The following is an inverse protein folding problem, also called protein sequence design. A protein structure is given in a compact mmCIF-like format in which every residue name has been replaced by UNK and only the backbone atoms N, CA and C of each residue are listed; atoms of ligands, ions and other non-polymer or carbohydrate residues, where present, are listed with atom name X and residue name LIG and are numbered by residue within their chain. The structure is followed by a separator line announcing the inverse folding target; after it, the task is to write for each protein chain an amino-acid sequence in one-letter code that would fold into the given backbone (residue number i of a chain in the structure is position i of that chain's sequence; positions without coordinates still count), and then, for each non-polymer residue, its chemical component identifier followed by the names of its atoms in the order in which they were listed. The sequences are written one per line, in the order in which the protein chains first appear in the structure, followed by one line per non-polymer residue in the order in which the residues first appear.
data_IF_684296526265
#
_entry.id   IF_684296526265
#
_cell.length_a   1.000
_cell.length_b   1.000
_cell.length_c   1.000
_cell.angle_alpha   90.00
_cell.angle_beta   90.00
_cell.angle_gamma   90.00
#
_symmetry.space_group_name_H-M   'P 1'
#
loop_
_entity.id
_entity.type
_entity.pdbx_description
1 polymer ?
#
# COMPACT_ATOMS: atom_id res chain seq x y z
N UNK A 1 38.44 -52.53 -5.10
CA UNK A 1 38.34 -51.75 -6.26
C UNK A 1 37.14 -50.95 -5.91
N UNK A 2 37.73 -49.68 -6.10
CA UNK A 2 36.90 -48.25 -6.23
C UNK A 2 35.52 -47.84 -6.32
N UNK A 3 34.79 -47.78 -5.15
CA UNK A 3 33.85 -46.93 -4.94
C UNK A 3 33.83 -45.75 -5.00
N UNK A 4 33.00 -45.31 -6.30
CA UNK A 4 32.64 -44.11 -6.91
C UNK A 4 31.47 -43.51 -6.62
N UNK A 5 31.72 -42.40 -5.48
CA UNK A 5 31.04 -41.36 -4.82
C UNK A 5 30.39 -40.30 -5.35
N UNK A 6 29.43 -41.05 -6.50
CA UNK A 6 28.61 -39.67 -7.48
C UNK A 6 28.01 -39.08 -6.65
N UNK A 7 28.72 -37.35 -5.66
CA UNK A 7 27.76 -36.55 -5.36
C UNK A 7 26.83 -35.87 -6.50
N UNK A 8 25.60 -36.51 -5.97
CA UNK A 8 24.45 -35.19 -7.18
C UNK A 8 24.59 -34.29 -6.40
N UNK A 9 24.92 -33.33 -6.25
CA UNK A 9 24.26 -31.71 -5.88
C UNK A 9 22.93 -31.69 -6.16
N UNK A 10 21.79 -32.17 -5.23
CA UNK A 10 20.53 -31.59 -5.66
C UNK A 10 20.69 -29.62 -4.82
N UNK A 11 20.38 -29.30 -6.60
CA UNK A 11 20.35 -27.76 -6.80
C UNK A 11 18.68 -27.69 -6.02
N UNK A 12 18.63 -27.71 -5.10
CA UNK A 12 16.99 -27.54 -4.17
C UNK A 12 17.28 -26.06 -4.61
N UNK A 13 16.85 -25.52 -5.95
CA UNK A 13 16.71 -24.32 -5.96
C UNK A 13 15.08 -24.31 -5.21
N UNK A 14 14.89 -23.30 -4.20
CA UNK A 14 14.00 -22.87 -3.40
C UNK A 14 13.48 -21.89 -4.12
N UNK A 15 12.21 -22.18 -4.80
CA UNK A 15 11.59 -20.82 -5.64
C UNK A 15 10.36 -20.24 -4.21
N UNK A 16 11.29 -19.77 -3.66
CA UNK A 16 10.61 -19.18 -2.47
C UNK A 16 9.49 -18.20 -3.14
N UNK A 17 8.41 -19.01 -2.96
CA UNK A 17 7.50 -17.98 -2.97
C UNK A 17 7.37 -17.45 -1.17
N UNK A 18 8.21 -16.38 -1.95
CA UNK A 18 8.41 -15.48 -0.08
C UNK A 18 6.60 -14.47 -0.05
N UNK A 19 5.81 -15.66 1.37
CA UNK A 19 4.86 -14.82 2.33
C UNK A 19 4.80 -13.13 2.02
N UNK A 20 3.99 -12.79 1.12
CA UNK A 20 4.07 -10.84 1.28
C UNK A 20 3.91 -10.09 2.75
N UNK A 21 3.85 -11.16 3.10
CA UNK A 21 3.86 -10.83 4.96
C UNK A 21 4.87 -10.59 5.49
N UNK A 22 5.56 -11.85 4.49
CA UNK A 22 7.38 -11.87 5.50
C UNK A 22 8.00 -10.86 4.35
N UNK A 23 7.67 -10.32 3.02
CA UNK A 23 8.10 -9.15 2.51
C UNK A 23 7.98 -7.64 3.25
N UNK A 24 6.78 -7.81 3.61
CA UNK A 24 6.57 -6.19 4.02
C UNK A 24 6.81 -6.09 5.75
N UNK A 25 7.53 -7.45 6.30
CA UNK A 25 7.97 -7.70 7.33
C UNK A 25 9.37 -7.32 7.65
N UNK A 26 9.62 -7.57 6.19
CA UNK A 26 11.46 -7.13 6.00
C UNK A 26 11.72 -5.48 5.22
N UNK A 27 10.70 -5.49 4.71
CA UNK A 27 10.86 -3.80 4.62
C UNK A 27 10.65 -2.77 5.73
N UNK A 28 9.45 -2.85 6.92
CA UNK A 28 9.37 -2.94 7.99
C UNK A 28 11.28 -2.39 8.68
N UNK A 29 11.27 -3.61 8.81
CA UNK A 29 12.63 -3.81 9.58
C UNK A 29 13.83 -2.96 8.92
N UNK A 30 13.83 -2.70 7.65
CA UNK A 30 14.51 -1.99 6.84
C UNK A 30 14.25 -0.66 7.10
N UNK A 31 13.28 -0.18 6.44
CA UNK A 31 12.63 1.60 6.00
C UNK A 31 11.66 1.61 7.39
N UNK A 32 11.39 1.15 8.53
CA UNK A 32 10.61 1.78 9.60
C UNK A 32 10.75 3.34 9.99
N UNK A 33 11.67 4.19 9.84
CA UNK A 33 11.90 5.33 10.09
C UNK A 33 11.42 6.44 9.21
N UNK A 34 11.79 5.89 7.75
CA UNK A 34 10.72 6.22 6.39
C UNK A 34 9.28 6.38 6.39
N UNK A 35 9.04 4.63 6.55
CA UNK A 35 7.73 4.22 6.53
C UNK A 35 6.83 5.59 7.57
N UNK A 36 7.42 5.98 8.48
CA UNK A 36 6.30 6.58 9.94
C UNK A 36 6.90 7.50 8.99
N UNK A 37 7.95 8.35 8.88
CA UNK A 37 8.04 9.84 8.31
C UNK A 37 6.62 9.59 7.22
N UNK A 38 6.63 8.81 6.16
CA UNK A 38 5.37 9.20 5.29
C UNK A 38 4.36 8.98 5.50
N UNK A 39 3.67 7.65 6.03
CA UNK A 39 2.70 7.54 6.87
C UNK A 39 2.04 8.89 8.28
N UNK A 40 3.27 9.69 8.60
CA UNK A 40 2.40 10.79 9.00
C UNK A 40 2.12 12.02 8.40
N UNK A 41 3.42 11.96 7.85
CA UNK A 41 3.30 13.23 6.04
C UNK A 41 1.18 12.81 6.09
N UNK A 42 1.07 11.78 5.14
CA UNK A 42 -0.26 11.35 4.97
C UNK A 42 -1.04 11.97 6.03
N UNK A 43 -1.12 11.84 7.12
CA UNK A 43 -2.37 12.08 8.15
C UNK A 43 -2.12 13.19 8.42
N UNK A 44 -1.63 14.07 8.31
CA UNK A 44 -0.96 15.48 8.42
C UNK A 44 -1.93 16.25 6.97
N UNK A 45 -1.02 15.63 6.21
CA UNK A 45 -1.56 16.30 4.82
C UNK A 45 -3.18 16.08 4.23
N UNK A 46 -3.87 17.05 4.07
CA UNK A 46 -5.41 17.67 3.96
C UNK A 46 -6.18 16.95 2.53
N UNK A 47 -5.37 17.26 1.22
CA UNK A 47 -5.87 16.97 0.54
C UNK A 47 -5.70 15.69 -0.05
N UNK A 48 -4.72 14.71 0.42
CA UNK A 48 -4.24 13.17 -0.06
C UNK A 48 -5.05 12.34 0.67
N UNK A 49 -5.82 11.36 0.61
CA UNK A 49 -6.74 10.30 0.77
C UNK A 49 -6.01 9.13 0.58
N UNK A 50 -5.57 8.75 -0.59
CA UNK A 50 -4.64 7.96 -0.67
C UNK A 50 -4.34 8.08 -2.18
N UNK A 51 -3.22 7.08 -2.25
CA UNK A 51 -2.39 6.70 -3.46
C UNK A 51 -2.43 5.35 -4.55
N UNK A 52 -2.64 4.68 -5.16
CA UNK A 52 -2.42 3.92 -5.55
C UNK A 52 -2.23 3.50 -7.06
N UNK A 53 -0.58 3.18 -6.75
CA UNK A 53 0.25 2.76 -8.53
C UNK A 53 0.02 1.64 -9.28
N UNK A 54 -0.51 1.42 -10.21
CA UNK A 54 -1.49 0.79 -10.94
C UNK A 54 -0.88 0.06 -11.08
N UNK A 55 -1.71 -1.14 -10.23
CA UNK A 55 -2.08 -2.78 -10.97
C UNK A 55 -2.91 -3.27 -10.47
N UNK A 56 -4.40 -3.14 -10.83
CA UNK A 56 -4.80 -2.94 -12.53
C UNK A 56 -5.71 -1.34 -12.63
N UNK A 57 -5.75 -0.55 -11.64
CA UNK A 57 -5.85 0.85 -12.21
C UNK A 57 -5.06 1.79 -11.15
N UNK A 58 -4.52 2.82 -11.72
CA UNK A 58 -3.94 4.08 -10.95
C UNK A 58 -5.09 4.64 -9.83
N UNK A 59 -5.03 5.45 -8.82
CA UNK A 59 -6.03 5.94 -8.26
C UNK A 59 -5.33 7.17 -7.06
N UNK A 60 -5.91 8.39 -7.11
CA UNK A 60 -6.05 9.14 -6.48
C UNK A 60 -7.05 9.93 -5.53
N UNK A 61 -7.55 9.87 -4.11
CA UNK A 61 -8.41 10.37 -3.87
C UNK A 61 -10.06 9.72 -4.29
N UNK A 62 -10.07 8.00 -4.66
CA UNK A 62 -10.87 7.75 -5.59
C UNK A 62 -11.41 8.15 -6.79
N UNK A 63 -10.78 9.35 -7.13
CA UNK A 63 -10.15 9.23 -9.28
C UNK A 63 -9.57 7.92 -9.35
N UNK A 64 -9.85 7.75 -10.63
CA UNK A 64 -9.31 6.20 -10.54
C UNK A 64 -9.19 6.47 -12.58
N UNK A 65 -8.55 5.40 -12.72
CA UNK A 65 -7.63 5.10 -13.96
C UNK A 65 -7.20 4.19 -13.92
N UNK A 66 -7.51 2.92 -15.37
CA UNK A 66 -7.17 1.90 -15.14
C UNK A 66 -6.94 1.29 -16.61
N UNK A 67 -6.61 2.78 -17.56
CA UNK A 67 -6.29 2.40 -18.91
C UNK A 67 -5.37 3.91 -19.36
N UNK A 68 -4.28 3.99 -19.49
CA UNK A 68 -3.11 4.99 -19.58
C UNK A 68 -4.27 6.09 -20.57
N UNK A 69 -4.74 5.74 -21.77
CA UNK A 69 -5.87 6.76 -22.67
C UNK A 69 -6.77 7.04 -22.48
N UNK A 70 -7.50 6.31 -21.02
CA UNK A 70 -8.78 6.28 -20.64
C UNK A 70 -8.45 7.38 -20.06
N UNK A 71 -9.75 8.84 -19.91
CA UNK A 71 -10.37 9.59 -18.72
C UNK A 71 -9.86 9.41 -17.20
N UNK A 72 -9.27 10.03 -16.13
CA UNK A 72 -9.59 9.36 -14.88
C UNK A 72 -11.39 9.97 -14.49
N UNK A 73 -11.42 8.96 -13.83
CA UNK A 73 -12.90 9.21 -13.32
C UNK A 73 -13.30 8.92 -11.94
N UNK A 74 -14.13 9.64 -11.45
CA UNK A 74 -14.56 9.66 -10.18
C UNK A 74 -16.34 9.86 -10.24
N UNK A 75 -16.88 9.19 -8.75
CA UNK A 75 -18.41 9.37 -8.85
C UNK A 75 -18.15 10.35 -7.61
N UNK A 76 -19.15 11.42 -8.45
CA UNK A 76 -19.90 12.51 -7.68
C UNK A 76 -21.18 12.33 -7.01
N UNK A 77 -21.16 12.14 -6.04
CA UNK A 77 -22.19 11.94 -4.60
C UNK A 77 -23.42 13.19 -4.92
N UNK A 78 -23.09 14.32 -5.23
CA UNK A 78 -23.74 15.35 -5.35
C UNK A 78 -25.32 15.21 -6.57
N UNK A 79 -23.94 15.09 -7.61
CA UNK A 79 -24.53 14.94 -8.73
C UNK A 79 -24.56 13.56 -9.15
N UNK A 80 -24.70 12.67 -7.90
CA UNK A 80 -25.40 11.09 -8.70
C UNK A 80 -24.88 10.86 -9.95
N UNK A 81 -23.63 10.76 -10.47
CA UNK A 81 -22.94 10.62 -11.98
C UNK A 81 -21.89 10.33 -11.57
N UNK A 82 -20.67 9.56 -12.60
CA UNK A 82 -19.39 9.32 -12.73
C UNK A 82 -19.01 10.56 -13.71
N UNK A 83 -17.77 11.47 -12.70
CA UNK A 83 -17.39 12.95 -13.40
C UNK A 83 -16.25 12.25 -13.85
N UNK A 84 -15.49 13.30 -14.85
CA UNK A 84 -14.05 12.87 -15.83
C UNK A 84 -13.29 13.67 -15.80
N UNK A 85 -11.98 13.29 -15.89
CA UNK A 85 -11.08 14.44 -15.85
C UNK A 85 -9.93 13.66 -16.88
N UNK A 86 -9.69 15.04 -17.60
CA UNK A 86 -8.39 14.29 -18.72
C UNK A 86 -7.33 13.81 -18.63
N UNK A 87 -6.31 14.46 -17.57
CA UNK A 87 -5.20 14.02 -17.50
C UNK A 87 -5.10 13.87 -15.45
N UNK A 88 -3.96 13.09 -15.26
CA UNK A 88 -3.94 13.52 -13.76
C UNK A 88 -3.10 14.99 -13.34
N UNK A 89 -2.86 15.73 -14.17
CA UNK A 89 -2.59 17.30 -13.86
C UNK A 89 -4.27 17.84 -13.27
N UNK A 90 -5.13 17.49 -14.19
CA UNK A 90 -6.41 18.01 -13.89
C UNK A 90 -6.82 17.66 -13.11
N UNK A 91 -6.91 16.34 -12.36
CA UNK A 91 -7.20 15.89 -10.90
C UNK A 91 -6.42 16.20 -9.90
N UNK A 92 -5.05 16.51 -10.31
CA UNK A 92 -4.36 17.12 -9.31
C UNK A 92 -5.00 18.58 -8.65
N UNK A 93 -5.30 18.89 -9.65
CA UNK A 93 -5.86 20.89 -9.68
C UNK A 93 -7.01 20.69 -8.66
N UNK A 94 -8.11 19.73 -9.67
CA UNK A 94 -9.14 19.33 -8.74
C UNK A 94 -9.21 19.39 -6.96
N UNK A 95 -8.47 18.33 -7.43
CA UNK A 95 -7.84 17.81 -5.44
C UNK A 95 -7.17 18.75 -4.66
N UNK A 96 -6.94 19.81 -5.44
CA UNK A 96 -5.40 20.78 -4.98
C UNK A 96 -4.34 19.92 -4.01
N UNK A 97 -4.00 18.81 -5.01
CA UNK A 97 -2.72 18.28 -4.74
C UNK A 97 -1.74 18.86 -5.73
N UNK A 98 -0.67 19.12 -5.11
CA UNK A 98 1.05 19.94 -5.63
C UNK A 98 1.11 18.44 -6.46
N UNK A 99 1.80 18.97 -7.49
CA UNK A 99 2.68 17.73 -8.44
C UNK A 99 3.84 17.11 -6.97
N UNK A 100 4.46 18.36 -6.40
CA UNK A 100 5.80 17.73 -5.63
C UNK A 100 5.00 17.16 -4.59
N UNK A 101 3.56 16.79 -3.89
CA UNK A 101 3.46 16.26 -3.05
C UNK A 101 2.92 14.74 -3.55
N UNK A 102 2.14 14.65 -4.91
CA UNK A 102 2.10 13.71 -5.43
C UNK A 102 3.28 12.86 -6.07
N UNK A 103 4.41 13.45 -6.03
CA UNK A 103 5.41 12.80 -6.83
C UNK A 103 6.26 11.65 -5.68
N UNK A 104 5.94 12.94 -4.29
CA UNK A 104 6.93 12.46 -3.48
C UNK A 104 6.52 11.10 -2.45
N UNK A 105 4.65 11.01 -2.64
CA UNK A 105 4.46 9.70 -2.53
C UNK A 105 4.55 8.69 -4.04
N UNK A 106 4.49 8.79 -4.61
CA UNK A 106 4.65 7.83 -5.38
C UNK A 106 5.69 7.07 -6.08
N UNK A 107 7.03 8.08 -5.70
CA UNK A 107 8.15 7.90 -5.90
C UNK A 107 8.83 6.82 -4.71
N UNK A 108 8.35 7.34 -3.67
CA UNK A 108 8.19 6.37 -2.10
C UNK A 108 8.06 5.28 -2.44
N UNK A 109 6.63 4.60 -2.95
CA UNK A 109 5.82 3.58 -3.28
C UNK A 109 6.83 3.17 -4.23
N UNK A 110 7.41 3.72 -5.16
CA UNK A 110 7.81 2.64 -5.96
C UNK A 110 9.70 2.37 -6.34
N UNK A 111 9.95 3.06 -4.84
CA UNK A 111 11.54 2.92 -4.58
C UNK A 111 11.65 1.53 -3.09
N UNK A 112 10.10 1.64 -2.92
CA UNK A 112 10.28 0.06 -1.54
C UNK A 112 9.34 -0.81 -2.46
N UNK A 113 8.92 -0.98 -4.13
CA UNK A 113 7.97 -1.92 -4.27
C UNK A 113 6.85 -2.38 -3.92
N UNK A 114 6.39 -0.78 -3.34
CA UNK A 114 4.84 -0.67 -2.58
C UNK A 114 3.80 -0.16 -4.30
N UNK A 115 2.46 -0.28 -3.91
CA UNK A 115 1.89 -0.13 -4.90
C UNK A 115 1.09 0.65 -4.02
N UNK A 116 0.24 0.71 -3.19
CA UNK A 116 -0.49 1.93 -2.12
C UNK A 116 -0.30 2.16 -0.87
N UNK A 117 -0.50 2.94 -0.86
CA UNK A 117 -0.73 3.92 0.74
C UNK A 117 -2.09 5.05 0.24
N UNK A 118 -2.65 4.40 1.49
CA UNK A 118 -4.39 5.07 2.02
C UNK A 118 -4.15 5.00 3.26
N UNK A 119 -5.25 6.33 4.07
CA UNK A 119 -5.69 6.50 5.10
C UNK A 119 -6.47 5.51 5.51
N UNK A 120 -6.62 4.57 6.73
CA UNK A 120 -7.64 3.56 7.41
C UNK A 120 -8.50 4.02 7.35
N UNK A 121 -9.45 3.37 7.15
CA UNK A 121 -11.22 3.34 7.40
C UNK A 121 -11.12 3.18 9.10
N UNK A 122 -10.21 2.46 9.49
CA UNK A 122 -10.67 2.23 10.90
C UNK A 122 -10.04 3.08 12.31
N UNK A 123 -9.40 3.91 11.07
CA UNK A 123 -9.18 5.14 12.52
C UNK A 123 -8.43 6.37 11.69
N UNK A 124 -8.89 7.37 12.65
CA UNK A 124 -8.71 9.06 11.55
C UNK A 124 -7.03 9.11 11.79
N UNK A 125 -6.14 8.60 12.33
CA UNK A 125 -4.66 8.60 12.78
C UNK A 125 -3.69 6.98 12.20
N UNK A 126 -4.81 6.83 11.02
CA UNK A 126 -4.73 5.20 10.75
C UNK A 126 -3.71 5.13 9.22
N UNK A 127 -2.31 4.45 8.66
CA UNK A 127 -2.55 4.98 7.62
C UNK A 127 -2.37 3.31 6.55
N UNK A 128 -2.29 2.82 5.67
CA UNK A 128 -2.03 1.78 5.30
C UNK A 128 -1.06 1.50 3.69
N UNK A 129 -0.10 0.61 3.83
CA UNK A 129 0.39 0.62 2.95
C UNK A 129 -0.01 -0.80 2.67
N UNK A 130 -0.12 -0.71 1.19
CA UNK A 130 -0.34 -2.26 0.32
C UNK A 130 -1.75 -2.57 1.02
N UNK A 131 -3.12 -1.80 0.33
CA UNK A 131 -4.62 -1.91 0.78
C UNK A 131 -4.92 -3.65 0.22
N UNK A 132 -4.42 -4.57 -0.37
CA UNK A 132 -5.50 -5.33 -0.66
C UNK A 132 -5.19 -6.43 0.54
N UNK A 133 -4.59 -7.67 0.29
CA UNK A 133 -4.74 -8.68 0.44
C UNK A 133 -3.13 -8.91 1.71
N UNK A 134 -2.34 -8.34 1.86
CA UNK A 134 -1.43 -8.40 2.76
C UNK A 134 -1.35 -6.61 2.39
N UNK A 135 -1.06 -6.14 3.89
CA UNK A 135 -0.25 -4.96 4.30
C UNK A 135 0.32 -4.48 5.09
N UNK A 136 0.93 -3.51 5.41
CA UNK A 136 0.98 -2.43 6.84
C UNK A 136 0.16 -1.65 7.03
N UNK A 137 0.00 -1.80 8.47
CA UNK A 137 -0.83 -0.80 8.88
C UNK A 137 -0.14 -0.04 9.84
N UNK A 138 -0.33 1.51 9.94
CA UNK A 138 0.15 1.98 10.98
C UNK A 138 -0.52 3.12 11.32
N UNK A 139 -0.10 3.24 12.90
CA UNK A 139 -1.28 3.80 13.93
C UNK A 139 -0.59 5.06 14.51
N UNK A 140 -0.69 6.15 14.37
CA UNK A 140 -0.63 7.02 15.42
C UNK A 140 -0.64 7.22 16.87
N UNK A 141 -1.85 6.49 17.09
CA UNK A 141 -2.44 6.05 18.72
C UNK A 141 -2.13 4.54 19.20
N UNK A 142 -0.70 4.35 19.88
CA UNK A 142 -0.79 3.53 21.16
C UNK A 142 -1.69 2.86 21.60
N UNK A 143 -3.05 3.18 21.62
CA UNK A 143 -3.93 2.84 22.31
C UNK A 143 -4.82 1.91 21.58
N UNK A 144 -4.86 2.65 19.89
CA UNK A 144 -5.44 1.62 18.72
C UNK A 144 -5.12 0.21 19.02
N UNK A 145 -5.64 -0.70 18.56
CA UNK A 145 -4.79 -2.31 18.28
C UNK A 145 -5.89 -2.60 17.04
N UNK A 146 -5.09 -2.70 16.04
CA UNK A 146 -5.45 -3.91 15.11
C UNK A 146 -5.58 -5.34 15.20
N UNK A 147 -7.05 -5.94 15.34
CA UNK A 147 -7.18 -6.99 15.72
C UNK A 147 -7.84 -8.50 14.30
N UNK A 148 -7.33 -9.86 14.46
CA UNK A 148 -8.00 -10.59 13.46
C UNK A 148 -9.29 -10.29 14.05
N UNK A 149 -10.63 -10.30 12.77
CA UNK A 149 -11.82 -10.69 12.83
C UNK A 149 -12.50 -11.23 11.57
N UNK A 150 -13.22 -10.96 10.66
CA UNK A 150 -13.81 -11.89 9.84
C UNK A 150 -12.89 -10.88 8.29
N UNK A 151 -12.77 -9.72 8.58
CA UNK A 151 -11.88 -9.07 7.56
C UNK A 151 -10.18 -9.19 7.69
N UNK A 152 -9.74 -9.12 8.90
CA UNK A 152 -8.22 -9.37 8.55
C UNK A 152 -8.02 -10.89 9.43
N UNK A 153 -7.80 -11.87 8.42
CA UNK A 153 -7.56 -12.84 8.72
C UNK A 153 -6.10 -13.13 9.57
N UNK A 154 -5.04 -12.51 9.54
CA UNK A 154 -4.04 -12.39 10.25
C UNK A 154 -3.63 -11.07 10.56
N UNK A 155 -3.14 -10.70 11.67
CA UNK A 155 -2.61 -9.78 12.21
C UNK A 155 -1.49 -9.81 13.07
N UNK A 156 -0.10 -9.56 13.02
CA UNK A 156 1.26 -9.65 13.87
C UNK A 156 1.57 -8.24 13.88
N UNK A 157 1.11 -7.70 15.19
CA UNK A 157 2.10 -6.68 15.64
C UNK A 157 3.79 -6.79 15.50
N UNK A 158 4.02 -5.80 15.27
CA UNK A 158 5.28 -5.08 14.78
C UNK A 158 5.98 -4.58 16.01
N UNK A 159 5.27 -3.19 16.16
CA UNK A 159 5.60 -2.70 17.72
C UNK A 159 4.90 -1.65 17.96
N UNK A 160 4.87 -1.11 18.79
CA UNK A 160 3.67 -0.34 19.47
C UNK A 160 2.69 0.51 18.63
N UNK A 161 3.27 0.78 17.37
CA UNK A 161 2.69 1.62 16.08
C UNK A 161 1.98 0.92 14.47
N UNK A 162 3.00 -0.06 14.60
CA UNK A 162 3.14 -0.86 13.16
C UNK A 162 2.40 -2.52 13.53
N UNK A 163 1.73 -3.17 12.81
CA UNK A 163 1.47 -4.25 12.20
C UNK A 163 0.94 -4.65 11.04
N UNK A 164 1.52 -5.75 10.50
CA UNK A 164 1.41 -6.53 8.82
C UNK A 164 -0.01 -7.36 9.33
N UNK A 165 -0.74 -7.46 8.16
CA UNK A 165 -1.97 -7.87 8.07
C UNK A 165 -1.81 -9.10 6.95
N UNK A 166 -3.42 -9.77 7.04
CA UNK A 166 -3.57 -10.37 5.49
C UNK A 166 -5.19 -10.19 6.15
N UNK A 167 -5.87 -9.87 4.79
CA UNK A 167 -7.19 -9.64 4.69
C UNK A 167 -7.80 -10.72 4.27
N UNK A 168 -9.38 -10.84 4.06
CA UNK A 168 -10.05 -11.89 3.04
C UNK A 168 -10.76 -10.84 2.09
N UNK A 169 -11.31 -11.45 1.00
CA UNK A 169 -11.94 -10.45 0.10
C UNK A 169 -13.33 -10.47 0.14
N UNK A 170 -13.71 -10.68 1.40
CA UNK A 170 -15.40 -11.51 1.77
C UNK A 170 -16.23 -10.23 1.44
#
# INVERSE_FOLDING_TARGET
MKLRFLICLLLIGFTSCSDSSEQLTSLYQAQSADLERIANQLINEKHVRGLTLGNPCEMINGWRRCQPSAPWENWDIQKKRKVYQPSLSAVLAHEKISLATYAGYSNFLKMNSLTSIDRAAECDECVTFEKDLHGLFYTRTTTFQLRQDHEYLSVKKLDAHWYVYTRDWN
#
